data_IF_924910948264
#
_entry.id   IF_924910948264
#
_cell.length_a   1.000
_cell.length_b   1.000
_cell.length_c   1.000
_cell.angle_alpha   90.00
_cell.angle_beta   90.00
_cell.angle_gamma   90.00
#
_symmetry.space_group_name_H-M   'P 1'
#
loop_
_entity.id
_entity.type
_entity.pdbx_description
1 polymer ?
#
# COMPACT_ATOMS: atom_id res chain seq x y z
N UNK A 1 17.45 -8.57 -6.81
CA UNK A 1 16.99 -7.47 -5.78
C UNK A 1 17.76 -5.89 -6.53
N UNK A 2 18.99 -5.14 -6.96
CA UNK A 2 18.80 -4.06 -7.04
C UNK A 2 19.05 -3.64 -9.06
N UNK A 3 18.22 -4.46 -9.75
CA UNK A 3 18.21 -4.93 -11.05
C UNK A 3 16.51 -4.33 -11.24
N UNK A 4 16.02 -5.61 -9.97
CA UNK A 4 14.42 -5.11 -10.03
C UNK A 4 14.20 -4.09 -9.67
N UNK A 5 14.84 -3.16 -8.37
CA UNK A 5 14.66 -2.43 -7.87
C UNK A 5 15.14 -0.82 -8.81
N UNK A 6 15.71 -1.43 -9.57
CA UNK A 6 16.41 -0.14 -10.83
C UNK A 6 15.25 -0.05 -11.72
N UNK A 7 14.36 -1.20 -12.25
CA UNK A 7 13.62 -1.35 -12.98
C UNK A 7 12.26 -0.62 -13.14
N UNK A 8 11.80 -1.00 -11.65
CA UNK A 8 10.42 -0.41 -10.92
C UNK A 8 10.92 1.20 -11.13
N UNK A 9 12.16 1.50 -10.29
CA UNK A 9 12.34 3.17 -10.36
C UNK A 9 12.49 3.73 -11.64
N UNK A 10 12.98 3.22 -12.80
CA UNK A 10 12.99 3.92 -13.92
C UNK A 10 11.87 3.90 -15.01
N UNK A 11 10.76 2.76 -14.70
CA UNK A 11 9.68 2.55 -14.81
C UNK A 11 8.26 3.82 -14.33
N UNK A 12 8.66 3.98 -12.87
CA UNK A 12 8.24 4.52 -12.34
C UNK A 12 8.17 6.37 -12.52
N UNK A 13 10.09 6.73 -12.55
CA UNK A 13 10.14 8.39 -13.26
C UNK A 13 9.61 8.28 -14.65
N UNK A 14 9.56 7.50 -15.57
CA UNK A 14 9.62 7.68 -16.86
C UNK A 14 7.79 8.08 -16.98
N UNK A 15 6.97 7.23 -16.11
CA UNK A 15 5.79 7.23 -16.67
C UNK A 15 5.02 8.49 -15.23
N UNK A 16 5.78 9.51 -14.38
CA UNK A 16 5.84 10.25 -13.75
C UNK A 16 4.36 11.45 -13.90
N UNK A 17 4.46 11.65 -15.44
CA UNK A 17 3.60 12.07 -16.01
C UNK A 17 1.70 12.24 -15.75
N UNK A 18 2.13 10.68 -15.20
CA UNK A 18 -0.03 10.18 -15.45
C UNK A 18 0.01 9.49 -14.32
N UNK A 19 0.98 9.90 -13.31
CA UNK A 19 0.53 9.53 -12.14
C UNK A 19 0.50 10.20 -10.81
N UNK A 20 1.76 11.37 -10.97
CA UNK A 20 2.30 11.75 -9.93
C UNK A 20 1.96 13.81 -10.73
N UNK A 21 0.31 14.07 -10.26
CA UNK A 21 -0.41 14.89 -11.04
C UNK A 21 -1.36 15.01 -9.66
N UNK A 22 -1.93 16.37 -9.37
CA UNK A 22 -3.29 16.20 -8.49
C UNK A 22 -4.58 16.18 -9.23
N UNK A 23 -5.36 15.06 -9.39
CA UNK A 23 -6.18 14.69 -9.83
C UNK A 23 -7.76 15.88 -9.75
N UNK A 24 -8.09 15.80 -8.29
CA UNK A 24 -8.63 16.69 -8.37
C UNK A 24 -8.39 18.47 -8.35
N UNK A 25 -7.38 18.71 -8.55
CA UNK A 25 -6.83 19.93 -8.77
C UNK A 25 -7.25 20.31 -10.35
N UNK A 26 -6.51 19.01 -11.17
CA UNK A 26 -6.70 19.27 -12.61
C UNK A 26 -8.03 18.36 -13.11
N UNK A 27 -8.69 18.24 -12.45
CA UNK A 27 -10.64 18.38 -12.80
C UNK A 27 -11.40 19.49 -13.08
N UNK A 28 -10.70 20.68 -12.67
CA UNK A 28 -11.14 22.07 -13.02
C UNK A 28 -10.80 22.25 -14.64
N UNK A 29 -9.81 21.53 -15.35
CA UNK A 29 -9.89 21.34 -16.68
C UNK A 29 -10.51 21.12 -17.61
N UNK A 30 -10.86 21.51 -18.90
CA UNK A 30 -11.69 20.43 -19.05
C UNK A 30 -11.49 19.28 -19.85
N UNK A 31 -9.86 19.55 -20.55
CA UNK A 31 -8.89 18.50 -20.57
C UNK A 31 -8.28 17.78 -19.80
N UNK A 32 -8.27 16.60 -20.23
CA UNK A 32 -7.01 15.58 -19.54
C UNK A 32 -5.59 16.16 -19.50
N UNK A 33 -5.16 15.85 -18.55
CA UNK A 33 -3.85 16.62 -18.36
C UNK A 33 -2.58 15.72 -19.73
N UNK A 34 -2.99 14.41 -20.14
CA UNK A 34 -2.23 14.03 -20.97
C UNK A 34 -2.63 14.31 -22.28
N UNK A 35 -3.27 15.17 -22.39
CA UNK A 35 -4.18 15.61 -24.00
C UNK A 35 -3.40 15.48 -25.27
N UNK A 36 -2.25 16.02 -25.56
CA UNK A 36 -0.95 16.35 -25.73
C UNK A 36 -0.34 15.16 -26.15
N UNK A 37 0.22 14.51 -24.85
CA UNK A 37 1.68 13.28 -24.51
C UNK A 37 0.98 12.02 -25.41
N UNK A 38 -0.45 11.56 -24.50
CA UNK A 38 -1.32 10.58 -25.03
C UNK A 38 -2.37 10.48 -25.11
N UNK A 39 -3.08 11.17 -26.68
CA UNK A 39 -4.27 11.74 -26.98
C UNK A 39 -5.38 10.39 -27.48
N UNK A 40 -4.50 9.04 -27.63
CA UNK A 40 -5.46 7.66 -27.67
C UNK A 40 -6.25 7.30 -26.18
N UNK A 41 -5.03 7.48 -25.17
CA UNK A 41 -5.65 6.90 -24.20
C UNK A 41 -6.32 7.94 -23.41
N UNK A 42 -6.36 9.53 -23.33
CA UNK A 42 -7.12 10.32 -23.58
C UNK A 42 -8.46 9.88 -24.50
N UNK A 43 -8.77 9.58 -25.57
CA UNK A 43 -9.78 9.41 -26.11
C UNK A 43 -10.75 7.94 -25.67
N UNK A 44 -9.41 7.16 -25.03
CA UNK A 44 -10.23 5.69 -25.15
C UNK A 44 -11.09 6.33 -23.61
N UNK A 45 -9.98 6.95 -22.98
CA UNK A 45 -10.79 7.18 -21.18
C UNK A 45 -12.23 7.87 -21.80
N UNK A 46 -12.27 8.69 -22.10
CA UNK A 46 -13.36 9.36 -22.20
C UNK A 46 -14.55 8.83 -23.29
N UNK A 47 -14.35 7.65 -23.97
CA UNK A 47 -15.28 6.28 -24.44
C UNK A 47 -15.96 5.83 -23.66
N UNK A 48 -15.50 5.73 -22.30
CA UNK A 48 -15.88 4.38 -21.66
C UNK A 48 -17.17 5.13 -19.96
N UNK A 49 -17.97 4.40 -20.98
CA UNK A 49 -19.02 4.87 -20.14
C UNK A 49 -18.96 4.12 -18.44
N UNK A 50 -19.95 4.70 -17.77
CA UNK A 50 -19.62 4.84 -15.76
C UNK A 50 -20.08 3.35 -15.57
N UNK A 51 -20.44 2.40 -16.60
CA UNK A 51 -20.63 0.80 -16.12
C UNK A 51 -19.21 0.26 -16.36
N UNK A 52 -18.52 0.93 -17.61
CA UNK A 52 -17.36 -0.07 -17.79
C UNK A 52 -16.15 0.48 -17.30
N UNK A 53 -16.14 1.79 -16.60
CA UNK A 53 -15.57 2.03 -15.36
C UNK A 53 -15.41 1.61 -14.13
N UNK A 54 -16.86 1.18 -13.39
CA UNK A 54 -17.07 0.26 -12.63
C UNK A 54 -16.30 -1.33 -13.05
N UNK A 55 -16.62 -1.76 -14.30
CA UNK A 55 -16.10 -3.18 -14.21
C UNK A 55 -14.61 -3.30 -13.91
N UNK A 56 -13.66 -1.96 -14.43
CA UNK A 56 -12.74 -2.03 -14.80
C UNK A 56 -12.00 -1.56 -12.85
N UNK A 57 -12.82 -0.86 -12.29
CA UNK A 57 -12.38 -0.49 -11.08
C UNK A 57 -12.43 -2.13 -10.05
N UNK A 58 -13.05 -2.88 -11.17
CA UNK A 58 -13.27 -4.35 -9.80
C UNK A 58 -12.32 -5.13 -10.27
N UNK A 59 -11.58 -5.33 -11.47
CA UNK A 59 -11.25 -6.52 -11.98
C UNK A 59 -9.94 -5.49 -12.17
N UNK A 60 -8.80 -5.81 -11.82
CA UNK A 60 -7.65 -5.24 -12.09
C UNK A 60 -6.68 -6.00 -12.91
N UNK A 61 -7.00 -7.22 -13.21
CA UNK A 61 -6.25 -8.19 -14.35
C UNK A 61 -6.96 -7.29 -15.52
N UNK A 62 -8.09 -7.28 -15.66
CA UNK A 62 -8.92 -6.70 -17.44
C UNK A 62 -8.38 -5.06 -17.31
N UNK A 63 -8.43 -4.31 -16.19
CA UNK A 63 -7.61 -2.73 -16.16
C UNK A 63 -6.47 -3.07 -16.78
N UNK A 64 -5.55 -3.94 -16.34
CA UNK A 64 -4.55 -4.31 -16.72
C UNK A 64 -4.61 -4.51 -18.09
N UNK A 65 -5.17 -5.21 -18.76
CA UNK A 65 -4.84 -5.88 -20.15
C UNK A 65 -5.40 -4.77 -20.89
N UNK A 66 -6.68 -3.97 -21.08
CA UNK A 66 -6.94 -3.09 -21.70
C UNK A 66 -5.55 -1.00 -21.70
N UNK A 67 -5.40 -0.98 -20.38
CA UNK A 67 -4.66 0.11 -20.15
C UNK A 67 -3.12 -0.30 -21.02
N UNK A 68 -2.75 -1.42 -20.87
CA UNK A 68 -1.16 -1.79 -21.54
C UNK A 68 -1.31 -1.64 -23.04
N UNK A 69 -2.33 -1.57 -23.89
CA UNK A 69 -2.40 -0.75 -25.18
C UNK A 69 -1.68 0.16 -25.35
N UNK A 70 -1.78 1.33 -24.17
CA UNK A 70 -1.38 2.93 -23.99
C UNK A 70 0.00 2.39 -23.30
N UNK A 71 0.13 1.98 -22.44
CA UNK A 71 1.19 1.86 -21.44
C UNK A 71 1.96 0.53 -21.12
N UNK A 72 3.05 -0.21 -22.72
CA UNK A 72 3.31 -1.67 -22.69
C UNK A 72 4.10 -2.25 -21.77
N UNK A 73 4.92 -0.95 -20.86
CA UNK A 73 5.62 -1.22 -19.58
C UNK A 73 4.92 -2.09 -18.60
N UNK A 74 3.42 -1.82 -18.73
CA UNK A 74 2.93 -1.95 -17.08
C UNK A 74 2.67 -3.73 -16.78
N UNK A 75 2.59 -4.65 -18.39
CA UNK A 75 3.05 -6.00 -17.61
C UNK A 75 4.10 -6.03 -17.23
N UNK A 76 4.81 -5.79 -17.72
CA UNK A 76 6.40 -6.08 -17.30
C UNK A 76 6.81 -5.38 -15.36
N UNK A 77 6.36 -4.19 -15.17
CA UNK A 77 5.97 -3.67 -14.17
C UNK A 77 5.50 -4.77 -13.27
N UNK A 78 4.03 -5.26 -13.08
CA UNK A 78 3.30 -5.62 -12.31
C UNK A 78 4.41 -7.28 -11.98
N UNK A 79 5.14 -7.87 -13.09
CA UNK A 79 5.10 -9.03 -12.87
C UNK A 79 6.55 -8.54 -11.99
N UNK A 80 7.54 -7.51 -12.18
CA UNK A 80 8.52 -7.23 -10.89
C UNK A 80 8.18 -6.16 -9.95
N UNK A 81 6.57 -6.53 -9.54
CA UNK A 81 5.90 -6.01 -8.35
C UNK A 81 5.12 -6.90 -7.56
N UNK A 82 5.53 -8.17 -8.42
CA UNK A 82 4.37 -9.57 -7.74
C UNK A 82 5.45 -9.92 -6.42
N UNK A 83 4.87 -10.04 -5.36
CA UNK A 83 5.64 -10.53 -3.77
C UNK A 83 4.71 -11.87 -3.52
N UNK A 84 5.98 -12.96 -3.09
CA UNK A 84 5.29 -13.25 -2.76
C UNK A 84 4.74 -13.61 -1.64
N UNK A 85 3.49 -14.51 -1.34
CA UNK A 85 3.18 -14.99 -0.29
C UNK A 85 3.34 -15.43 0.74
N UNK A 86 3.42 -14.82 1.98
CA UNK A 86 4.06 -15.58 3.05
C UNK A 86 2.70 -16.56 3.94
N UNK A 87 3.14 -17.39 4.26
CA UNK A 87 1.57 -18.65 4.71
C UNK A 87 1.66 -17.67 6.23
N UNK A 88 0.67 -17.96 6.93
CA UNK A 88 0.40 -17.04 8.11
C UNK A 88 -0.92 -18.24 8.98
N UNK A 89 -0.27 -18.59 10.12
CA UNK A 89 -0.78 -19.72 10.94
C UNK A 89 -1.87 -19.10 12.04
N UNK A 90 -1.88 -17.47 11.84
CA UNK A 90 -2.53 -16.89 12.93
C UNK A 90 -1.85 -16.78 14.43
N UNK A 91 -1.55 -15.23 14.65
CA UNK A 91 -1.06 -14.96 16.54
C UNK A 91 -2.18 -14.88 16.90
N UNK A 92 -1.68 -15.78 18.20
CA UNK A 92 -2.97 -16.06 19.43
C UNK A 92 -2.48 -14.40 20.19
N UNK A 93 -3.50 -13.94 20.22
CA UNK A 93 -3.76 -12.68 21.17
C UNK A 93 -4.04 -12.82 22.87
N UNK A 94 -3.00 -12.38 23.73
CA UNK A 94 -3.37 -12.14 25.05
C UNK A 94 -5.17 -11.30 25.15
N UNK A 95 -5.62 -11.97 25.90
CA UNK A 95 -7.02 -11.13 26.61
C UNK A 95 -6.80 -9.58 26.49
N UNK A 96 -7.52 -8.85 25.63
CA UNK A 96 -7.56 -7.11 25.47
C UNK A 96 -6.45 -6.37 24.97
N UNK A 97 -5.59 -7.23 24.90
CA UNK A 97 -4.49 -6.50 23.44
C UNK A 97 -5.59 -6.00 22.30
N UNK A 98 -6.52 -6.47 21.74
CA UNK A 98 -7.40 -6.25 20.59
C UNK A 98 -8.66 -4.54 21.05
N UNK A 99 -8.21 -4.74 22.01
CA UNK A 99 -9.15 -3.55 22.82
C UNK A 99 -8.89 -2.46 21.86
N UNK A 100 -10.15 -1.99 21.30
CA UNK A 100 -9.97 -0.06 20.62
C UNK A 100 -9.27 -0.43 19.35
N UNK A 101 -9.33 -1.75 18.92
CA UNK A 101 -8.77 -1.95 17.35
C UNK A 101 -10.03 -2.64 16.61
N UNK A 102 -10.57 -1.46 15.38
CA UNK A 102 -11.78 -2.28 14.06
C UNK A 102 -11.07 -3.32 13.67
N UNK A 103 -12.24 -4.22 13.75
CA UNK A 103 -11.82 -5.91 13.09
C UNK A 103 -10.95 -5.52 12.03
N UNK A 104 -10.99 -4.95 10.66
CA UNK A 104 -10.52 -4.66 9.41
C UNK A 104 -8.89 -4.80 10.15
N UNK A 105 -8.69 -3.51 10.63
CA UNK A 105 -7.56 -3.32 11.22
C UNK A 105 -6.37 -4.27 12.13
N UNK A 106 -7.54 -4.93 13.15
CA UNK A 106 -6.78 -5.86 14.17
C UNK A 106 -6.53 -6.77 13.21
N UNK A 107 -6.78 -7.46 12.11
CA UNK A 107 -6.31 -8.85 10.94
C UNK A 107 -4.90 -8.23 10.39
N UNK A 108 -4.96 -6.90 9.86
CA UNK A 108 -4.18 -6.15 8.89
C UNK A 108 -2.46 -6.23 10.60
N UNK A 109 -3.04 -6.07 11.75
CA UNK A 109 -2.09 -5.92 13.04
C UNK A 109 -1.61 -7.20 12.84
N UNK A 110 -2.39 -8.11 12.96
CA UNK A 110 -1.87 -9.82 13.74
C UNK A 110 -1.22 -10.20 12.28
N UNK A 111 -1.36 -9.90 10.75
CA UNK A 111 -0.84 -10.21 10.22
C UNK A 111 0.80 -10.07 9.67
N UNK A 112 0.44 -8.64 9.68
CA UNK A 112 1.79 -7.88 9.83
C UNK A 112 2.43 -8.48 10.99
N UNK A 113 2.33 -8.45 11.75
CA UNK A 113 2.97 -9.01 13.40
C UNK A 113 3.57 -10.32 13.01
N UNK A 114 2.78 -11.30 12.35
CA UNK A 114 3.60 -12.34 12.56
C UNK A 114 4.23 -12.59 11.65
N UNK A 115 4.27 -11.91 10.33
CA UNK A 115 5.24 -12.06 9.08
C UNK A 115 6.48 -10.96 9.39
N UNK A 116 6.34 -10.36 10.44
CA UNK A 116 7.52 -9.49 11.12
C UNK A 116 8.32 -10.49 12.14
N UNK A 117 7.62 -11.49 13.07
CA UNK A 117 8.52 -12.20 14.26
C UNK A 117 8.80 -13.49 13.02
N UNK A 118 8.12 -13.61 12.15
CA UNK A 118 8.74 -15.11 11.59
C UNK A 118 10.32 -14.90 10.40
N UNK A 119 10.21 -13.59 10.28
CA UNK A 119 11.70 -12.70 9.58
C UNK A 119 12.50 -12.19 10.39
N UNK A 120 12.37 -12.04 12.01
CA UNK A 120 13.09 -11.06 12.91
C UNK A 120 14.18 -11.82 13.10
N UNK A 121 15.34 -10.94 13.05
CA UNK A 121 16.91 -11.69 13.10
C UNK A 121 17.36 -10.75 14.46
N UNK A 122 16.76 -9.57 15.18
CA UNK A 122 17.10 -9.07 15.81
C UNK A 122 16.64 -8.98 17.00
N UNK A 123 16.97 -8.37 18.23
CA UNK A 123 17.16 -8.15 19.69
C UNK A 123 15.68 -6.93 20.05
N UNK A 124 15.49 -6.29 19.37
CA UNK A 124 14.41 -5.06 19.72
C UNK A 124 13.94 -4.71 18.17
N UNK A 125 12.87 -4.18 18.50
CA UNK A 125 11.50 -3.44 17.15
C UNK A 125 12.18 -2.42 17.14
N UNK A 126 11.56 -1.56 15.82
CA UNK A 126 11.24 -0.33 15.83
C UNK A 126 10.13 0.04 15.12
N UNK A 127 9.22 0.99 15.30
CA UNK A 127 8.27 0.64 14.69
C UNK A 127 8.10 2.66 14.09
N UNK A 128 7.68 2.41 12.60
CA UNK A 128 7.44 4.38 12.43
C UNK A 128 6.12 4.71 12.35
N UNK A 129 5.93 5.92 12.30
CA UNK A 129 4.26 6.25 11.79
C UNK A 129 3.43 5.30 13.03
N UNK A 130 4.04 5.14 14.07
CA UNK A 130 2.88 3.86 14.87
C UNK A 130 1.73 4.27 15.17
N UNK A 131 1.30 5.51 15.22
CA UNK A 131 -0.07 5.72 15.65
C UNK A 131 0.04 5.63 17.37
N UNK A 132 -1.00 5.18 17.72
CA UNK A 132 -1.22 4.33 18.95
C UNK A 132 -0.65 3.25 19.37
N UNK A 133 0.89 2.64 18.41
CA UNK A 133 1.58 1.57 18.78
C UNK A 133 0.60 0.31 19.15
N UNK A 134 -0.05 0.14 18.28
CA UNK A 134 -0.95 -1.51 18.35
C UNK A 134 -0.53 -2.73 17.98
N UNK A 135 0.63 -2.36 16.80
CA UNK A 135 1.28 -3.19 16.06
C UNK A 135 2.55 -3.65 17.58
N UNK A 136 3.45 -1.74 17.97
CA UNK A 136 4.33 -2.67 18.80
C UNK A 136 3.96 -3.48 20.15
N UNK A 137 2.49 -3.54 20.62
CA UNK A 137 2.18 -3.93 21.96
C UNK A 137 1.98 -5.55 21.54
N UNK A 138 1.70 -5.80 19.79
CA UNK A 138 1.76 -7.31 19.90
C UNK A 138 2.87 -7.93 19.65
N UNK A 139 4.05 -6.99 18.84
CA UNK A 139 5.40 -7.57 19.01
C UNK A 139 5.38 -7.69 20.27
N UNK A 140 5.70 -6.69 21.25
CA UNK A 140 6.79 -7.20 22.79
C UNK A 140 5.42 -8.25 23.42
N UNK A 141 4.67 -8.50 23.24
CA UNK A 141 3.86 -9.48 23.95
C UNK A 141 4.25 -10.97 23.38
N UNK A 142 4.33 -10.80 21.63
CA UNK A 142 4.45 -12.07 21.20
C UNK A 142 6.02 -12.68 21.63
N UNK A 143 7.02 -11.93 21.86
CA UNK A 143 9.02 -11.89 21.35
C UNK A 143 9.26 -11.90 22.85
N UNK A 144 8.59 -11.04 23.67
CA UNK A 144 9.41 -10.53 24.92
C UNK A 144 10.49 -9.83 24.69
N UNK A 145 10.21 -9.00 23.33
CA UNK A 145 11.78 -8.05 22.83
C UNK A 145 10.88 -6.47 23.61
N UNK A 146 11.85 -5.61 23.69
CA UNK A 146 11.19 -4.03 23.74
C UNK A 146 11.30 -3.60 22.47
N UNK A 147 10.14 -2.90 21.98
CA UNK A 147 9.98 -2.10 21.14
C UNK A 147 9.97 -0.35 21.37
N UNK A 148 10.21 0.04 20.24
CA UNK A 148 10.56 1.62 20.15
C UNK A 148 9.83 2.01 19.08
N UNK A 149 8.89 3.19 19.47
CA UNK A 149 7.54 3.33 18.68
C UNK A 149 7.89 5.11 18.72
N UNK A 150 7.87 5.22 16.76
CA UNK A 150 7.95 6.69 16.48
C UNK A 150 6.73 7.21 15.85
N UNK A 151 6.15 8.18 16.50
CA UNK A 151 4.90 8.45 16.20
C UNK A 151 4.94 10.15 16.17
N UNK A 152 4.52 11.11 15.05
CA UNK A 152 4.76 12.07 14.92
C UNK A 152 3.87 13.20 15.35
N UNK A 153 2.72 13.00 15.63
CA UNK A 153 1.17 13.62 16.64
C UNK A 153 1.61 13.21 17.79
N UNK A 154 1.47 14.10 18.80
CA UNK A 154 2.07 14.15 20.37
C UNK A 154 0.78 13.57 20.73
N UNK A 155 -0.49 13.58 20.48
CA UNK A 155 -1.97 12.87 20.85
C UNK A 155 -2.19 11.67 20.49
N UNK A 156 -1.18 10.82 19.05
CA UNK A 156 -1.37 9.38 19.23
C UNK A 156 -0.34 9.03 20.34
N UNK A 157 0.58 9.90 20.46
CA UNK A 157 1.88 9.26 21.28
C UNK A 157 1.39 9.37 23.02
N UNK A 158 0.65 10.39 23.10
CA UNK A 158 -0.23 10.15 24.41
C UNK A 158 -1.06 8.79 24.68
N UNK A 159 -1.89 8.99 23.86
CA UNK A 159 -2.51 7.89 23.57
C UNK A 159 -2.35 6.83 23.71
N UNK A 160 -1.28 6.15 22.92
CA UNK A 160 -0.78 5.12 23.33
C UNK A 160 0.29 4.51 24.52
N UNK A 161 0.82 5.67 25.04
CA UNK A 161 1.01 5.76 26.48
C UNK A 161 0.01 4.77 27.45
N UNK A 162 -0.95 5.51 27.33
CA UNK A 162 -1.98 5.34 28.93
C UNK A 162 -3.25 4.04 28.69
N UNK A 163 -2.77 3.37 27.19
CA UNK A 163 -3.60 2.27 26.80
C UNK A 163 -2.80 0.60 26.67
#
# INVERSE_FOLDING_TARGET
MQTQFQFINDCLIEHQPLWRFEPFQSSIQPSLPWQETHPQLCQWLESLSPSQIENLKADSDLALDEISVFLPDLPSLLRHTQLESMALDGLALERGLDSGIPGRKLEQIMAMGEAAIQSHQGEEWLEWCSGKGYLGRILTTQTDQPVTSFEYQQALCDSGQQA
#
